data_IF_699440662435
#
_entry.id   IF_699440662435
#
_cell.length_a   1.000
_cell.length_b   1.000
_cell.length_c   1.000
_cell.angle_alpha   90.00
_cell.angle_beta   90.00
_cell.angle_gamma   90.00
#
_symmetry.space_group_name_H-M   'P 1'
#
loop_
_entity.id
_entity.type
_entity.pdbx_description
1 polymer ?
#
# COMPACT_ATOMS: atom_id res chain seq x y z
N UNK A 1 60.70 -50.77 38.67
CA UNK A 1 60.64 -49.50 39.41
C UNK A 1 60.13 -48.13 39.15
N UNK A 2 59.51 -47.98 40.32
CA UNK A 2 58.88 -46.45 40.15
C UNK A 2 58.93 -45.23 39.75
N UNK A 3 58.00 -44.57 39.03
CA UNK A 3 57.20 -43.78 40.25
C UNK A 3 56.65 -42.47 39.83
N UNK A 4 56.34 -41.96 39.64
CA UNK A 4 55.30 -40.18 39.68
C UNK A 4 55.34 -40.10 38.30
N UNK A 5 53.96 -39.73 37.75
CA UNK A 5 52.62 -39.23 39.19
C UNK A 5 52.31 -37.73 38.55
N UNK A 6 51.03 -37.63 38.01
CA UNK A 6 50.28 -36.24 37.74
C UNK A 6 48.68 -37.02 37.68
N UNK A 7 48.27 -36.95 38.74
CA UNK A 7 47.10 -36.72 38.40
C UNK A 7 46.28 -35.54 38.49
N UNK A 8 45.47 -35.15 37.32
CA UNK A 8 45.01 -33.63 37.26
C UNK A 8 43.54 -33.85 37.09
N UNK A 9 42.32 -34.08 38.38
CA UNK A 9 41.26 -34.42 38.05
C UNK A 9 40.31 -33.20 37.52
N UNK A 10 39.87 -34.07 36.57
CA UNK A 10 38.97 -33.01 35.54
C UNK A 10 37.82 -32.63 36.60
N UNK A 11 37.18 -31.70 36.90
CA UNK A 11 35.89 -31.07 37.99
C UNK A 11 34.29 -31.50 37.22
N UNK A 12 34.02 -32.58 37.02
CA UNK A 12 32.85 -33.22 36.73
C UNK A 12 31.86 -31.81 37.31
N UNK A 13 31.82 -31.09 35.95
CA UNK A 13 30.75 -29.41 36.23
C UNK A 13 29.26 -30.57 36.55
N UNK A 14 28.69 -31.11 37.66
CA UNK A 14 26.84 -31.38 37.64
C UNK A 14 26.62 -29.78 37.54
N UNK A 15 25.81 -29.26 36.38
CA UNK A 15 25.09 -28.41 36.27
C UNK A 15 23.48 -28.83 35.99
N UNK A 16 23.41 -28.99 37.82
CA UNK A 16 22.01 -29.06 37.77
C UNK A 16 21.25 -27.52 37.28
N UNK A 17 21.54 -26.94 36.03
CA UNK A 17 20.42 -25.92 35.97
C UNK A 17 19.40 -26.34 35.86
N UNK A 18 18.58 -25.77 36.95
CA UNK A 18 17.35 -25.85 37.72
C UNK A 18 17.05 -24.71 36.00
N UNK A 19 16.90 -25.04 34.97
CA UNK A 19 16.17 -24.16 34.05
C UNK A 19 15.20 -23.25 34.55
N UNK A 20 15.22 -22.07 34.74
CA UNK A 20 14.28 -21.18 35.58
C UNK A 20 13.35 -20.90 34.57
N UNK A 21 12.24 -21.41 35.65
CA UNK A 21 10.78 -21.36 35.29
C UNK A 21 10.50 -19.96 35.32
N UNK A 22 11.34 -18.99 34.69
CA UNK A 22 10.95 -17.91 33.92
C UNK A 22 10.36 -17.86 32.40
N UNK A 23 9.55 -18.54 32.40
CA UNK A 23 8.95 -18.68 31.31
C UNK A 23 7.61 -18.25 31.61
N UNK A 24 8.14 -16.49 31.50
CA UNK A 24 7.04 -15.59 31.06
C UNK A 24 5.64 -15.94 31.52
N UNK A 25 5.78 -15.68 32.65
CA UNK A 25 3.86 -15.17 32.90
C UNK A 25 4.11 -14.05 32.06
N UNK A 26 3.40 -14.42 31.41
CA UNK A 26 3.33 -13.47 30.33
C UNK A 26 2.22 -12.39 30.88
N UNK A 27 1.90 -11.55 31.48
CA UNK A 27 1.29 -10.69 32.20
C UNK A 27 0.29 -10.60 31.58
N UNK A 28 -1.27 -11.78 31.65
CA UNK A 28 -2.17 -11.48 30.93
C UNK A 28 -2.64 -10.08 30.80
N UNK A 29 -2.53 -9.33 29.55
CA UNK A 29 -3.10 -8.07 28.94
C UNK A 29 -4.11 -7.63 29.51
N UNK A 30 -4.55 -7.58 30.21
CA UNK A 30 -5.93 -6.78 31.11
C UNK A 30 -6.60 -5.87 29.26
N UNK A 31 -7.94 -6.71 28.88
CA UNK A 31 -8.06 -5.90 27.40
C UNK A 31 -8.34 -4.61 27.54
N UNK A 32 -8.38 -3.74 26.27
CA UNK A 32 -7.96 -2.38 26.31
C UNK A 32 -8.72 -2.07 26.89
N UNK A 33 -8.93 -0.69 27.37
CA UNK A 33 -10.42 -0.09 28.27
C UNK A 33 -11.16 -0.01 26.88
N UNK A 34 -12.65 0.22 26.96
CA UNK A 34 -13.12 0.66 25.98
C UNK A 34 -13.07 1.74 25.43
N UNK A 35 -13.48 2.12 24.30
CA UNK A 35 -13.21 3.29 23.64
C UNK A 35 -14.32 4.51 24.30
N UNK A 36 -13.89 5.82 24.54
CA UNK A 36 -15.20 7.02 24.34
C UNK A 36 -14.40 8.04 23.42
N UNK A 37 -15.39 8.98 23.34
CA UNK A 37 -15.12 9.87 22.18
C UNK A 37 -13.74 10.50 22.46
N UNK A 38 -13.30 10.79 23.75
CA UNK A 38 -11.89 11.93 23.88
C UNK A 38 -10.83 10.52 23.47
N UNK A 39 -11.14 9.46 23.79
CA UNK A 39 -10.30 8.65 23.13
C UNK A 39 -9.61 8.03 21.82
N UNK A 40 -11.26 8.59 21.14
CA UNK A 40 -11.18 8.27 19.88
C UNK A 40 -10.62 9.41 18.65
N UNK A 41 -10.93 10.57 19.30
CA UNK A 41 -10.23 11.76 18.69
C UNK A 41 -8.90 11.62 19.07
N UNK A 42 -8.01 11.39 20.52
CA UNK A 42 -6.86 11.12 20.42
C UNK A 42 -6.18 10.31 19.70
N UNK A 43 -6.78 9.34 19.10
CA UNK A 43 -6.50 8.31 18.18
C UNK A 43 -6.21 8.88 16.82
N UNK A 44 -7.46 9.78 16.66
CA UNK A 44 -7.29 10.43 15.23
C UNK A 44 -5.87 11.09 15.35
N UNK A 45 -6.08 12.55 16.35
CA UNK A 45 -4.68 13.25 15.99
C UNK A 45 -3.67 12.62 15.76
N UNK A 46 -3.33 11.72 16.94
CA UNK A 46 -2.16 10.66 16.84
C UNK A 46 -1.74 10.36 15.17
N UNK A 47 -2.58 10.11 14.74
CA UNK A 47 -2.56 9.16 13.25
C UNK A 47 -2.18 10.29 12.22
N UNK A 48 -3.27 11.64 12.23
CA UNK A 48 -2.90 12.64 11.35
C UNK A 48 -1.86 13.43 11.39
N UNK A 49 -0.79 13.32 12.78
CA UNK A 49 0.36 13.82 13.02
C UNK A 49 1.65 12.97 12.46
N UNK A 50 1.06 11.82 12.13
CA UNK A 50 2.38 10.71 11.44
C UNK A 50 2.05 10.47 10.11
N UNK A 51 1.19 10.64 9.97
CA UNK A 51 0.84 10.19 8.49
C UNK A 51 -0.07 10.91 7.47
N UNK A 52 0.36 11.16 6.34
CA UNK A 52 -0.32 11.98 5.47
C UNK A 52 -1.16 10.57 4.75
N UNK A 53 -2.58 10.95 5.19
CA UNK A 53 -4.04 10.57 4.84
C UNK A 53 -4.97 10.90 4.44
N UNK A 54 -6.07 10.27 4.13
CA UNK A 54 -7.03 10.56 3.62
C UNK A 54 -8.27 10.75 4.53
N UNK A 55 -9.53 11.22 4.56
CA UNK A 55 -10.77 10.89 5.22
C UNK A 55 -10.93 9.52 5.65
N UNK A 56 -11.11 8.71 4.13
CA UNK A 56 -11.38 7.09 4.51
C UNK A 56 -10.45 6.32 5.10
N UNK A 57 -9.72 6.24 4.72
CA UNK A 57 -8.44 5.76 5.34
C UNK A 57 -8.03 6.21 7.00
N UNK A 58 -8.56 7.18 7.45
CA UNK A 58 -8.66 7.45 8.82
C UNK A 58 -10.01 6.48 9.57
N UNK A 59 -10.85 6.79 8.67
CA UNK A 59 -12.36 6.23 9.25
C UNK A 59 -12.20 5.28 9.53
N UNK A 60 -12.04 4.24 8.79
CA UNK A 60 -11.61 2.93 8.68
C UNK A 60 -10.36 2.23 9.55
N UNK A 61 -9.48 2.91 9.87
CA UNK A 61 -8.61 3.43 11.26
C UNK A 61 -9.47 3.19 12.38
N UNK A 62 -9.95 4.05 12.44
CA UNK A 62 -10.96 4.36 13.86
C UNK A 62 -12.25 3.33 13.75
N UNK A 63 -12.88 3.19 12.99
CA UNK A 63 -13.92 1.97 12.76
C UNK A 63 -13.08 0.58 13.51
N UNK A 64 -11.91 0.10 12.94
CA UNK A 64 -11.44 -0.89 13.40
C UNK A 64 -11.07 -0.95 14.80
N UNK A 65 -10.64 0.35 15.26
CA UNK A 65 -10.28 0.72 16.57
C UNK A 65 -11.69 0.35 17.82
N UNK A 66 -12.61 0.93 16.92
CA UNK A 66 -13.84 0.59 17.41
C UNK A 66 -14.01 -0.87 17.79
N UNK A 67 -14.09 -1.49 16.86
CA UNK A 67 -14.58 -2.46 17.09
C UNK A 67 -13.01 -3.73 17.52
N UNK A 68 -11.85 -3.38 17.96
CA UNK A 68 -11.15 -4.15 18.47
C UNK A 68 -11.44 -3.48 20.45
N UNK A 69 -11.56 -2.72 20.46
CA UNK A 69 -11.79 -2.11 21.78
C UNK A 69 -12.56 -2.27 22.38
N UNK A 70 -13.59 -1.87 22.01
CA UNK A 70 -15.33 -1.84 22.51
C UNK A 70 -15.37 -0.33 21.96
N UNK A 71 -16.58 0.30 22.88
CA UNK A 71 -16.87 1.66 22.69
C UNK A 71 -17.94 1.53 24.26
N UNK A 72 -17.67 3.07 24.43
CA UNK A 72 -18.20 2.79 26.20
C UNK A 72 -19.92 2.93 25.49
N UNK A 73 -20.31 2.63 26.56
CA UNK A 73 -22.22 1.54 26.70
C UNK A 73 -22.82 3.24 27.47
N UNK A 74 -23.96 3.51 27.45
CA UNK A 74 -24.58 4.33 28.04
C UNK A 74 -25.21 4.13 29.47
N UNK A 75 -24.85 4.45 30.27
CA UNK A 75 -25.27 4.44 31.76
C UNK A 75 -26.72 3.67 31.45
N UNK A 76 -27.15 2.88 32.67
CA UNK A 76 -28.32 2.58 32.87
C UNK A 76 -29.15 3.35 33.54
N UNK A 77 -29.04 4.93 34.20
CA UNK A 77 -29.49 5.87 34.57
C UNK A 77 -28.26 6.94 34.35
N UNK A 78 -29.07 7.98 32.78
CA UNK A 78 -27.97 8.76 32.94
C UNK A 78 -28.13 9.46 31.58
N UNK A 79 -27.51 10.57 30.83
CA UNK A 79 -28.03 10.91 29.43
C UNK A 79 -26.73 10.21 28.18
N UNK A 80 -27.41 9.58 27.26
CA UNK A 80 -27.21 8.50 26.05
C UNK A 80 -26.00 9.08 25.84
N UNK A 81 -25.19 8.14 25.37
CA UNK A 81 -24.13 7.93 24.67
C UNK A 81 -24.15 8.14 23.61
N UNK A 82 -23.76 8.80 22.50
CA UNK A 82 -24.09 8.92 21.16
C UNK A 82 -23.48 7.86 20.47
N UNK A 83 -23.36 7.53 19.38
CA UNK A 83 -22.46 6.37 18.83
C UNK A 83 -20.95 6.81 17.86
N UNK A 84 -19.83 6.12 18.36
CA UNK A 84 -18.60 6.70 17.52
C UNK A 84 -19.21 6.94 16.16
N UNK A 85 -18.55 7.70 15.94
CA UNK A 85 -19.02 8.59 14.51
C UNK A 85 -17.07 8.63 14.08
N UNK A 86 -16.58 7.55 13.30
CA UNK A 86 -15.59 7.80 12.63
C UNK A 86 -14.98 8.90 11.23
N UNK A 87 -16.43 8.94 10.82
CA UNK A 87 -16.63 9.62 9.60
C UNK A 87 -16.95 11.17 9.92
N UNK A 88 -17.86 11.35 10.48
CA UNK A 88 -18.22 12.93 11.24
C UNK A 88 -16.58 13.41 12.13
N UNK A 89 -16.11 12.40 12.63
CA UNK A 89 -14.11 13.45 13.22
C UNK A 89 -13.23 13.31 11.68
N UNK A 90 -13.17 12.05 10.79
CA UNK A 90 -12.51 12.42 9.91
C UNK A 90 -12.74 13.53 8.88
N UNK A 91 -14.46 14.15 9.11
CA UNK A 91 -15.09 15.33 7.88
C UNK A 91 -14.19 16.45 9.00
N UNK A 92 -14.41 16.49 10.20
CA UNK A 92 -14.07 17.61 11.41
C UNK A 92 -12.55 17.70 10.86
N UNK A 93 -11.77 16.62 11.24
CA UNK A 93 -10.26 17.03 10.34
C UNK A 93 -9.97 17.75 9.75
N UNK A 94 -10.56 16.82 8.27
CA UNK A 94 -10.44 17.57 6.37
C UNK A 94 -10.59 18.97 6.88
N UNK A 95 -11.89 19.53 8.00
CA UNK A 95 -12.63 20.91 7.68
C UNK A 95 -11.35 22.01 8.27
N UNK A 96 -10.45 21.32 9.25
CA UNK A 96 -9.56 21.94 10.54
C UNK A 96 -8.28 22.00 9.79
N UNK A 97 -8.44 21.68 7.98
CA UNK A 97 -7.39 21.16 6.98
C UNK A 97 -6.07 20.46 7.33
N UNK A 98 -6.16 19.58 8.42
CA UNK A 98 -5.09 18.30 8.82
C UNK A 98 -5.36 17.10 7.88
N UNK A 99 -6.41 17.43 7.14
CA UNK A 99 -6.77 15.99 5.99
C UNK A 99 -6.82 17.04 4.90
N UNK A 100 -6.37 16.70 2.95
CA UNK A 100 -6.39 17.05 2.04
C UNK A 100 -6.62 15.77 1.47
N UNK A 101 -7.71 15.07 0.83
CA UNK A 101 -7.96 14.07 0.44
C UNK A 101 -7.50 14.57 -1.53
N UNK A 102 -7.90 15.78 -1.70
CA UNK A 102 -7.63 15.74 -3.03
C UNK A 102 -6.14 16.24 -3.44
N UNK A 103 -5.24 16.79 -2.99
CA UNK A 103 -3.48 16.88 -2.44
C UNK A 103 -3.25 15.60 -2.26
N UNK A 104 -3.30 14.45 -1.75
CA UNK A 104 -2.92 13.41 -1.79
C UNK A 104 -3.54 12.54 -2.66
N UNK A 105 -4.73 12.78 -3.99
CA UNK A 105 -5.38 12.12 -4.14
C UNK A 105 -3.55 12.31 -5.90
N UNK A 106 -3.92 13.77 -6.14
CA UNK A 106 -2.78 14.57 -6.61
C UNK A 106 -1.73 13.75 -6.56
N UNK A 107 -1.14 13.88 -5.67
CA UNK A 107 0.74 13.67 -5.28
C UNK A 107 0.28 11.90 -5.66
N UNK A 108 -0.48 11.28 -5.59
CA UNK A 108 -0.54 9.27 -5.58
C UNK A 108 -0.52 9.58 -7.08
N UNK A 109 -1.62 9.97 -7.50
CA UNK A 109 -1.85 9.71 -8.92
C UNK A 109 -0.01 9.64 -10.17
N UNK A 110 0.16 11.25 -9.44
CA UNK A 110 1.46 11.77 -9.99
C UNK A 110 2.30 10.74 -10.42
N UNK A 111 2.90 10.12 -8.59
CA UNK A 111 3.65 9.52 -8.18
C UNK A 111 3.35 7.87 -8.86
N UNK A 112 2.33 7.47 -9.19
CA UNK A 112 2.16 6.18 -9.54
C UNK A 112 2.15 6.26 -11.22
N UNK A 113 1.72 7.32 -12.15
CA UNK A 113 2.01 7.41 -13.66
C UNK A 113 3.47 7.55 -13.66
N UNK A 114 4.25 8.36 -12.92
CA UNK A 114 5.56 8.46 -12.97
C UNK A 114 6.35 7.03 -12.85
N UNK A 115 5.88 6.05 -12.44
CA UNK A 115 6.33 4.60 -12.05
C UNK A 115 5.63 3.78 -12.89
N UNK A 116 5.23 4.37 -14.02
CA UNK A 116 4.25 3.80 -15.53
C UNK A 116 3.33 2.43 -14.70
N UNK A 117 2.68 3.73 -14.15
CA UNK A 117 1.04 2.68 -13.55
C UNK A 117 0.32 3.50 -14.66
N UNK A 118 -0.96 2.63 -15.14
CA UNK A 118 -1.98 3.55 -15.94
C UNK A 118 -3.01 3.62 -15.15
N UNK A 119 -4.15 4.41 -15.74
CA UNK A 119 -5.43 4.94 -15.39
C UNK A 119 -5.82 3.91 -14.22
N UNK A 120 -6.39 2.79 -14.63
CA UNK A 120 -7.29 1.84 -13.90
C UNK A 120 -6.30 1.12 -12.55
N UNK A 121 -4.88 1.12 -12.35
CA UNK A 121 -4.50 1.48 -10.86
C UNK A 121 -4.28 2.34 -10.06
N UNK A 122 -4.54 3.31 -10.67
CA UNK A 122 -4.55 4.71 -9.75
C UNK A 122 -5.58 4.76 -9.54
N UNK A 123 -7.00 4.61 -10.23
CA UNK A 123 -8.32 4.33 -9.61
C UNK A 123 -8.94 3.55 -8.59
N UNK A 124 -8.18 2.27 -8.38
CA UNK A 124 -7.91 1.15 -7.94
C UNK A 124 -7.22 1.66 -6.45
N UNK A 125 -6.22 2.56 -6.23
CA UNK A 125 -5.58 2.90 -5.34
C UNK A 125 -6.22 4.69 -4.78
N UNK A 126 -6.93 4.84 -5.63
CA UNK A 126 -8.31 5.92 -5.11
C UNK A 126 -9.72 5.10 -4.01
N UNK A 127 -9.92 3.99 -4.64
CA UNK A 127 -11.16 3.46 -3.93
C UNK A 127 -10.02 3.17 -2.89
N UNK A 128 -8.54 2.42 -2.57
CA UNK A 128 -8.50 1.56 -1.22
C UNK A 128 -8.26 2.82 -0.57
N UNK A 129 -7.50 3.99 -0.76
CA UNK A 129 -7.55 4.88 -0.49
C UNK A 129 -9.02 5.79 0.52
N UNK A 130 -10.09 5.27 0.31
CA UNK A 130 -11.40 5.82 0.24
C UNK A 130 -11.65 7.26 0.08
N UNK A 131 -11.02 7.99 -1.30
CA UNK A 131 -11.15 8.92 -1.74
C UNK A 131 -12.42 9.09 -2.63
N UNK A 132 -13.44 10.07 -2.48
CA UNK A 132 -14.43 10.40 -3.29
C UNK A 132 -14.26 10.18 -4.47
N UNK A 133 -15.27 10.29 -4.95
CA UNK A 133 -16.02 10.18 -6.72
C UNK A 133 -15.97 11.13 -7.10
N UNK A 134 -16.28 12.37 -6.64
CA UNK A 134 -16.03 13.94 -7.21
C UNK A 134 -14.40 14.09 -6.98
N UNK A 135 -13.64 13.90 -6.16
CA UNK A 135 -12.23 14.32 -6.18
C UNK A 135 -12.02 13.26 -7.33
N UNK A 136 -11.53 12.20 -7.43
CA UNK A 136 -11.15 11.18 -8.50
C UNK A 136 -12.01 12.01 -9.77
N UNK A 137 -12.65 12.05 -10.08
CA UNK A 137 -13.46 12.66 -10.88
C UNK A 137 -12.41 13.91 -11.83
N UNK A 138 -12.51 14.57 -10.82
CA UNK A 138 -11.82 15.87 -10.88
C UNK A 138 -10.23 15.76 -11.64
N UNK A 139 -9.93 15.02 -10.99
CA UNK A 139 -8.35 13.99 -11.47
C UNK A 139 -8.65 13.55 -12.53
N UNK A 140 -9.53 13.15 -13.18
CA UNK A 140 -9.41 12.05 -14.40
C UNK A 140 -9.49 13.11 -15.74
N UNK A 141 -9.13 14.23 -15.79
CA UNK A 141 -8.45 14.50 -17.33
C UNK A 141 -6.95 14.87 -17.22
N UNK A 142 -6.59 15.02 -15.54
CA UNK A 142 -4.87 15.06 -15.59
C UNK A 142 -4.18 13.36 -15.05
N UNK A 143 -5.14 12.37 -15.14
CA UNK A 143 -4.34 11.42 -15.48
C UNK A 143 -4.50 10.92 -16.55
N UNK A 144 -5.43 11.19 -17.72
CA UNK A 144 -5.70 10.60 -19.08
C UNK A 144 -4.73 11.51 -20.02
N UNK A 145 -4.40 12.84 -19.77
CA UNK A 145 -3.38 13.45 -20.26
C UNK A 145 -2.20 13.00 -19.42
N UNK A 146 -1.60 12.22 -19.22
CA UNK A 146 -0.26 11.42 -18.46
C UNK A 146 -0.60 10.27 -19.23
N UNK A 147 -1.14 9.38 -19.66
CA UNK A 147 -1.59 7.95 -19.57
C UNK A 147 -0.74 7.28 -20.86
N UNK A 148 -0.18 8.16 -22.02
CA UNK A 148 0.57 7.86 -22.88
C UNK A 148 1.79 7.54 -22.31
N UNK A 149 2.34 8.83 -21.41
CA UNK A 149 3.36 8.60 -20.68
C UNK A 149 3.79 7.19 -19.44
N UNK A 150 2.72 7.59 -18.83
CA UNK A 150 2.76 5.99 -17.70
C UNK A 150 2.85 4.75 -18.37
N UNK A 151 2.47 4.80 -19.45
CA UNK A 151 2.11 3.18 -20.85
C UNK A 151 3.69 3.49 -21.09
N UNK A 152 4.45 4.17 -21.58
CA UNK A 152 5.88 3.84 -22.49
C UNK A 152 6.87 4.20 -21.56
N UNK A 153 7.10 4.43 -20.21
CA UNK A 153 7.58 4.13 -18.86
C UNK A 153 7.50 2.87 -18.81
N UNK A 154 6.58 2.52 -18.47
CA UNK A 154 6.29 1.41 -18.42
C UNK A 154 6.82 0.60 -19.43
N UNK A 155 6.82 0.36 -20.80
CA UNK A 155 7.34 -0.61 -21.59
C UNK A 155 8.70 -0.23 -21.51
N UNK A 156 8.97 0.77 -21.64
CA UNK A 156 10.80 1.23 -21.34
C UNK A 156 11.34 0.63 -20.15
N UNK A 157 11.01 0.72 -19.05
CA UNK A 157 11.31 0.12 -17.79
C UNK A 157 11.21 -1.60 -17.72
N UNK A 158 9.97 -1.97 -18.46
CA UNK A 158 9.90 -3.33 -19.08
C UNK A 158 10.49 -4.19 -20.29
N UNK A 159 11.16 -3.52 -21.02
CA UNK A 159 11.53 -3.46 -22.17
C UNK A 159 11.01 -4.69 -22.90
N UNK A 160 9.17 -3.61 -23.29
CA UNK A 160 8.33 -4.18 -24.03
C UNK A 160 8.18 -3.53 -25.64
N UNK A 161 7.63 -3.91 -26.40
CA UNK A 161 7.68 -3.57 -27.50
C UNK A 161 8.66 -3.04 -28.27
N UNK A 162 8.56 -1.36 -28.41
CA UNK A 162 9.66 -1.03 -29.16
C UNK A 162 11.14 -0.91 -28.38
N UNK A 163 11.06 -0.82 -27.54
CA UNK A 163 11.98 -1.27 -26.38
C UNK A 163 12.85 -2.89 -26.42
N UNK A 164 12.26 -3.57 -26.62
CA UNK A 164 12.83 -4.86 -26.88
C UNK A 164 14.16 -4.88 -26.71
N UNK A 165 14.84 -6.07 -26.21
CA UNK A 165 16.26 -6.28 -26.83
C UNK A 165 15.92 -7.15 -28.40
N UNK A 166 16.92 -7.00 -28.99
CA UNK A 166 17.00 -7.16 -30.33
C UNK A 166 16.61 -9.42 -30.29
N UNK A 167 17.67 -9.84 -29.19
CA UNK A 167 17.03 -11.25 -29.06
C UNK A 167 15.86 -11.67 -29.18
N UNK A 168 14.61 -10.65 -28.88
CA UNK A 168 13.22 -10.93 -28.44
C UNK A 168 12.48 -10.47 -30.13
N UNK A 169 13.30 -9.84 -30.92
CA UNK A 169 12.45 -9.67 -32.30
C UNK A 169 12.49 -10.57 -32.94
N UNK A 170 14.04 -11.25 -33.38
CA UNK A 170 14.14 -12.60 -34.42
C UNK A 170 13.43 -13.53 -34.37
N UNK A 171 12.61 -13.83 -33.52
CA UNK A 171 11.64 -15.58 -33.05
C UNK A 171 10.68 -15.11 -34.58
N UNK A 172 10.47 -16.14 -34.65
CA UNK A 172 9.33 -16.63 -36.05
C UNK A 172 7.99 -16.48 -35.92
N UNK A 173 7.54 -16.10 -36.67
CA UNK A 173 5.63 -15.36 -36.39
C UNK A 173 4.74 -15.81 -35.16
N UNK A 174 4.62 -16.82 -35.03
CA UNK A 174 3.65 -18.28 -33.79
C UNK A 174 4.74 -17.26 -32.55
N UNK A 175 5.62 -17.75 -32.36
CA UNK A 175 6.99 -17.04 -30.91
C UNK A 175 6.45 -15.60 -30.70
N UNK A 176 6.96 -14.83 -31.67
CA UNK A 176 6.09 -13.25 -31.57
C UNK A 176 4.90 -13.06 -31.44
N UNK A 177 3.64 -13.26 -31.78
CA UNK A 177 2.66 -13.13 -31.26
C UNK A 177 2.40 -13.65 -30.25
N UNK A 178 2.52 -14.99 -29.69
CA UNK A 178 3.01 -15.17 -28.11
C UNK A 178 3.45 -14.28 -27.13
N UNK A 179 4.73 -13.83 -27.52
CA UNK A 179 5.36 -12.76 -27.00
C UNK A 179 4.08 -11.18 -26.41
N UNK A 180 4.29 -11.36 -27.60
CA UNK A 180 3.25 -9.84 -27.94
C UNK A 180 1.93 -10.03 -26.94
N UNK A 181 1.04 -11.18 -26.95
CA UNK A 181 -0.09 -11.08 -26.27
C UNK A 181 0.18 -11.35 -24.37
N UNK A 182 1.76 -11.79 -24.14
CA UNK A 182 2.00 -11.69 -23.29
C UNK A 182 2.58 -10.59 -22.39
N UNK A 183 3.05 -9.30 -23.29
CA UNK A 183 3.38 -7.87 -23.24
C UNK A 183 2.18 -7.36 -23.12
N UNK A 184 1.39 -7.66 -23.77
CA UNK A 184 -0.17 -6.63 -23.41
C UNK A 184 -0.60 -7.19 -22.37
N UNK A 185 -0.58 -8.20 -22.04
CA UNK A 185 -1.14 -8.76 -20.64
C UNK A 185 -0.47 -8.14 -19.11
N UNK A 186 1.07 -7.85 -19.79
CA UNK A 186 1.24 -7.16 -18.66
C UNK A 186 0.90 -6.09 -18.23
N UNK A 187 0.82 -4.83 -19.41
CA UNK A 187 0.65 -3.81 -19.63
C UNK A 187 -0.74 -3.91 -19.42
N UNK A 188 -2.06 -4.65 -19.28
CA UNK A 188 -2.87 -4.41 -18.55
C UNK A 188 -3.20 -4.34 -17.47
N UNK A 189 -2.68 -5.43 -17.02
CA UNK A 189 -2.71 -5.57 -15.70
C UNK A 189 -2.10 -4.25 -14.60
N UNK A 190 -0.62 -3.78 -15.61
CA UNK A 190 -0.36 -2.59 -15.59
C UNK A 190 -1.12 -1.31 -14.78
N UNK A 191 -2.59 -1.75 -15.80
CA UNK A 191 -3.54 -0.62 -15.56
C UNK A 191 -4.10 -0.11 -16.80
N UNK A 192 -2.94 -0.41 -17.77
CA UNK A 192 -3.53 0.95 -19.24
C UNK A 192 -4.21 0.41 -20.06
N UNK A 193 -5.01 0.88 -20.92
CA UNK A 193 -5.77 1.00 -21.38
C UNK A 193 -5.45 0.05 -23.07
N UNK A 194 -6.45 -1.22 -23.07
CA UNK A 194 -6.01 -1.85 -24.28
C UNK A 194 -5.68 -1.56 -25.83
N UNK A 195 -6.36 -0.63 -26.13
CA UNK A 195 -6.28 0.22 -27.61
C UNK A 195 -4.36 0.64 -27.57
N UNK A 196 -4.46 1.43 -26.54
CA UNK A 196 -2.63 2.15 -25.97
C UNK A 196 -1.88 1.49 -26.25
N UNK A 197 -2.19 0.06 -25.06
CA UNK A 197 -1.14 -0.93 -24.93
C UNK A 197 -0.49 -1.52 -26.48
N UNK A 198 -1.59 -2.06 -26.77
CA UNK A 198 -1.44 -2.82 -28.50
C UNK A 198 -0.58 -1.36 -29.44
N UNK A 199 -1.38 -0.18 -29.29
CA UNK A 199 -0.71 1.08 -30.29
C UNK A 199 1.00 0.36 -30.46
N UNK A 200 1.23 1.13 -28.84
CA UNK A 200 2.72 0.62 -28.40
C UNK A 200 3.21 -0.64 -28.28
N UNK A 201 3.11 -1.52 -28.51
CA UNK A 201 3.21 -2.65 -28.78
C UNK A 201 3.78 -3.16 -30.27
N UNK A 202 2.85 -2.29 -31.35
CA UNK A 202 2.93 -2.36 -32.45
C UNK A 202 4.19 -1.62 -33.19
N UNK A 203 4.60 -0.46 -32.62
CA UNK A 203 5.68 0.74 -32.61
C UNK A 203 6.74 -0.11 -33.17
N UNK A 204 7.35 0.06 -33.98
CA UNK A 204 8.75 -0.08 -34.71
C UNK A 204 9.97 0.50 -33.54
N UNK A 205 10.87 -0.93 -33.11
CA UNK A 205 11.97 -0.12 -32.31
C UNK A 205 12.79 1.31 -32.55
N UNK A 206 12.52 1.75 -31.58
CA UNK A 206 13.31 3.46 -31.43
C UNK A 206 13.23 3.46 -30.16
N UNK A 207 14.58 3.95 -29.74
CA UNK A 207 14.77 4.66 -28.56
C UNK A 207 14.22 5.75 -27.75
N UNK A 208 13.78 6.70 -29.18
CA UNK A 208 12.79 8.13 -29.13
C UNK A 208 12.10 7.81 -29.75
N UNK A 209 10.71 7.77 -29.19
CA UNK A 209 9.51 7.52 -29.54
C UNK A 209 8.79 8.57 -28.89
N UNK A 210 8.10 9.82 -29.86
CA UNK A 210 7.23 10.87 -29.37
C UNK A 210 5.66 10.31 -28.79
N UNK A 211 5.72 10.90 -28.11
CA UNK A 211 4.39 10.47 -27.16
C UNK A 211 3.11 11.49 -27.49
N UNK A 212 3.36 12.10 -28.59
CA UNK A 212 2.00 12.29 -29.71
C UNK A 212 1.94 11.61 -30.48
N UNK A 213 2.06 10.64 -30.58
CA UNK A 213 2.26 9.13 -31.78
C UNK A 213 0.99 8.07 -31.33
N UNK A 214 0.96 9.09 -30.37
CA UNK A 214 -0.26 7.77 -29.24
C UNK A 214 -1.52 8.63 -28.62
N UNK A 215 -1.63 9.94 -28.98
CA UNK A 215 -2.78 10.58 -28.74
C UNK A 215 -4.09 9.75 -29.89
#
# INVERSE_FOLDING_TARGET
MHGRGVQNPIPVWHNDGVTQDRRRERQEKRPPKPLDAAGLEGLALRYVERFATTRGRLSDYLRRKVRERGWVEAPETGPAVPPADPEGLAQKLADLGYIDDRGFAEARAAAMQRRGLGARRVAGAFREAGIDEADADALAPEIAARDVDAALAYAKRKRLGPYARSENSDGGGAENRALRQKQLSAMVRAGHGFDLARKILAASPSETIDTTDFD
#
